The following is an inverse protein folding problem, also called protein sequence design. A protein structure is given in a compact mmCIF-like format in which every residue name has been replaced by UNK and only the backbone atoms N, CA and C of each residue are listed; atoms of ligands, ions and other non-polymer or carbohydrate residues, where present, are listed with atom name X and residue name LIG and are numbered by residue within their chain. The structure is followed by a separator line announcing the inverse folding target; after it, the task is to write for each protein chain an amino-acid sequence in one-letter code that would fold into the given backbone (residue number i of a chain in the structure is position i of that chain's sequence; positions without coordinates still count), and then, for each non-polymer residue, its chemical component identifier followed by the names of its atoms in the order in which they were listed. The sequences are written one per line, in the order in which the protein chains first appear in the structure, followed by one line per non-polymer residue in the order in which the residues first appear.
data_IF_027990496431
#
_entry.id   IF_027990496431
#
_cell.length_a   1.000
_cell.length_b   1.000
_cell.length_c   1.000
_cell.angle_alpha   90.00
_cell.angle_beta   90.00
_cell.angle_gamma   90.00
#
_symmetry.space_group_name_H-M   'P 1'
#
loop_
_entity.id
_entity.type
_entity.pdbx_description
1 polymer ?
#
# COMPACT_ATOMS: atom_id res chain seq x y z
N UNK A 1 -14.79 -3.16 -57.56
CA UNK A 1 -14.43 -3.11 -59.08
C UNK A 1 -13.26 -4.36 -58.00
N UNK A 2 -13.03 -5.47 -58.64
CA UNK A 2 -12.44 -6.70 -57.91
C UNK A 2 -10.82 -6.30 -58.16
N UNK A 3 -10.12 -6.33 -56.54
CA UNK A 3 -9.08 -6.60 -56.90
C UNK A 3 -8.11 -7.44 -57.49
N UNK A 4 -8.78 -8.74 -57.73
CA UNK A 4 -8.24 -9.32 -58.62
C UNK A 4 -8.22 -9.05 -60.25
N UNK A 5 -8.57 -7.93 -60.93
CA UNK A 5 -8.78 -6.71 -62.48
C UNK A 5 -7.05 -6.68 -62.36
N UNK A 6 -6.93 -5.78 -60.80
CA UNK A 6 -6.04 -4.87 -60.64
C UNK A 6 -4.72 -6.17 -60.43
N UNK A 7 -4.67 -7.33 -60.06
CA UNK A 7 -3.56 -8.09 -60.02
C UNK A 7 -3.45 -8.97 -61.12
N UNK A 8 -4.40 -8.89 -62.13
CA UNK A 8 -4.46 -9.86 -63.31
C UNK A 8 -3.49 -9.16 -64.45
N UNK A 9 -3.79 -7.46 -64.44
CA UNK A 9 -2.89 -6.80 -65.58
C UNK A 9 -1.59 -6.61 -65.42
N UNK A 10 -0.97 -6.76 -64.19
CA UNK A 10 0.53 -6.47 -64.00
C UNK A 10 1.50 -7.23 -64.42
N UNK A 11 2.77 -6.88 -64.87
CA UNK A 11 3.72 -7.77 -65.06
C UNK A 11 4.47 -9.05 -64.55
N UNK A 12 4.54 -9.53 -64.73
CA UNK A 12 4.88 -10.90 -63.81
C UNK A 12 5.84 -10.89 -62.88
N UNK A 13 6.65 -9.84 -63.29
CA UNK A 13 7.56 -9.33 -62.05
C UNK A 13 6.80 -8.33 -60.85
N UNK A 14 5.87 -7.98 -61.27
CA UNK A 14 5.17 -6.54 -60.20
C UNK A 14 4.34 -7.86 -59.36
N UNK A 15 3.70 -9.03 -60.09
CA UNK A 15 2.88 -9.97 -59.28
C UNK A 15 3.84 -10.72 -58.09
N UNK A 16 4.81 -11.47 -58.11
CA UNK A 16 5.87 -12.07 -57.82
C UNK A 16 6.08 -10.67 -56.67
N UNK A 17 6.76 -9.55 -56.43
CA UNK A 17 7.30 -9.04 -55.71
C UNK A 17 5.92 -8.96 -54.39
N UNK A 18 4.64 -8.15 -55.03
CA UNK A 18 3.55 -8.36 -54.52
C UNK A 18 3.46 -9.49 -53.06
N UNK A 19 3.76 -10.80 -53.70
CA UNK A 19 3.28 -12.01 -52.95
C UNK A 19 4.12 -11.92 -51.90
N UNK A 20 5.42 -11.75 -52.15
CA UNK A 20 6.61 -11.61 -51.24
C UNK A 20 6.36 -10.63 -50.13
N UNK A 21 5.90 -9.22 -50.63
CA UNK A 21 5.55 -8.41 -49.53
C UNK A 21 4.59 -8.40 -48.53
N UNK A 22 3.80 -9.42 -48.88
CA UNK A 22 2.56 -9.77 -47.90
C UNK A 22 2.81 -10.35 -46.23
N UNK A 23 3.98 -11.39 -46.50
CA UNK A 23 4.45 -12.23 -45.54
C UNK A 23 5.17 -11.37 -44.81
N UNK A 24 6.14 -10.66 -45.36
CA UNK A 24 6.75 -9.37 -44.85
C UNK A 24 5.91 -8.30 -44.05
N UNK A 25 4.90 -7.63 -44.54
CA UNK A 25 4.40 -6.98 -44.03
C UNK A 25 3.44 -7.75 -42.57
N UNK A 26 3.22 -8.95 -42.91
CA UNK A 26 2.39 -9.56 -41.80
C UNK A 26 3.38 -9.71 -40.60
N UNK A 27 5.26 -10.52 -40.77
CA UNK A 27 5.72 -10.19 -39.87
C UNK A 27 5.98 -9.00 -39.13
N UNK A 28 6.25 -7.84 -39.64
CA UNK A 28 6.18 -6.43 -39.08
C UNK A 28 5.49 -5.82 -38.27
N UNK A 29 3.74 -6.33 -38.96
CA UNK A 29 2.64 -5.87 -37.90
C UNK A 29 2.78 -6.94 -36.99
N UNK A 30 3.13 -8.28 -36.71
CA UNK A 30 2.91 -9.18 -35.77
C UNK A 30 4.79 -8.38 -34.78
N UNK A 31 5.51 -8.73 -35.08
CA UNK A 31 6.85 -7.46 -34.83
C UNK A 31 6.04 -6.34 -33.95
N UNK A 32 5.39 -5.20 -34.48
CA UNK A 32 5.03 -4.12 -34.22
C UNK A 32 3.91 -4.82 -32.80
N UNK A 33 3.45 -5.22 -32.64
CA UNK A 33 2.00 -5.75 -32.19
C UNK A 33 2.73 -6.77 -30.57
N UNK A 34 3.77 -7.46 -30.96
CA UNK A 34 4.67 -7.90 -29.82
C UNK A 34 5.24 -7.31 -28.75
N UNK A 35 5.80 -6.23 -29.80
CA UNK A 35 6.90 -5.14 -29.18
C UNK A 35 6.17 -4.20 -28.26
N UNK A 36 4.80 -3.85 -28.55
CA UNK A 36 4.01 -3.18 -27.91
C UNK A 36 3.28 -3.93 -26.87
N UNK A 37 3.23 -5.05 -27.12
CA UNK A 37 2.60 -6.14 -25.76
C UNK A 37 4.05 -6.60 -24.46
N UNK A 38 4.64 -6.77 -24.95
CA UNK A 38 6.26 -6.69 -24.08
C UNK A 38 6.44 -5.28 -23.25
N UNK A 39 6.36 -4.84 -24.20
CA UNK A 39 6.62 -2.98 -23.54
C UNK A 39 5.46 -2.71 -22.60
N UNK A 40 3.99 -3.25 -22.75
CA UNK A 40 2.77 -3.19 -21.92
C UNK A 40 3.49 -4.36 -20.44
N UNK A 41 3.37 -5.57 -21.13
CA UNK A 41 4.15 -6.47 -20.01
C UNK A 41 4.91 -6.02 -18.71
N UNK A 42 6.01 -5.59 -19.12
CA UNK A 42 7.20 -4.94 -18.72
C UNK A 42 7.04 -3.97 -17.49
N UNK A 43 5.94 -3.06 -18.09
CA UNK A 43 5.36 -2.18 -16.52
C UNK A 43 4.75 -2.44 -15.92
N UNK A 44 4.07 -3.63 -15.70
CA UNK A 44 2.91 -4.06 -14.91
C UNK A 44 3.77 -5.13 -13.84
N UNK A 45 4.59 -5.59 -14.31
CA UNK A 45 5.50 -5.93 -13.03
C UNK A 45 6.17 -5.21 -11.95
N UNK A 46 6.82 -4.18 -12.00
CA UNK A 46 7.07 -2.99 -11.36
C UNK A 46 6.40 -2.50 -10.41
N UNK A 47 4.93 -2.21 -11.12
CA UNK A 47 3.88 -1.64 -10.68
C UNK A 47 3.18 -2.79 -9.46
N UNK A 48 3.05 -4.02 -10.03
CA UNK A 48 2.85 -4.80 -8.91
C UNK A 48 3.87 -4.78 -7.89
N UNK A 49 4.72 -4.80 -7.92
CA UNK A 49 5.85 -5.02 -6.66
C UNK A 49 5.82 -3.70 -5.38
N UNK A 50 5.59 -2.69 -6.23
CA UNK A 50 5.33 -1.40 -5.57
C UNK A 50 4.10 -1.58 -4.16
N UNK A 51 2.70 -2.27 -5.12
CA UNK A 51 1.42 -2.32 -4.17
C UNK A 51 1.59 -3.27 -3.41
N UNK A 52 2.55 -4.68 -3.58
CA UNK A 52 2.72 -5.64 -2.61
C UNK A 52 3.26 -5.22 -1.34
N UNK A 53 4.47 -4.24 -1.91
CA UNK A 53 5.17 -3.68 -0.67
C UNK A 53 4.81 -2.28 -0.27
N UNK A 54 3.62 -2.07 -0.44
CA UNK A 54 2.61 -0.82 0.52
C UNK A 54 1.54 -1.69 1.03
N UNK A 55 1.22 -2.75 0.59
CA UNK A 55 0.64 -3.56 1.44
C UNK A 55 0.88 -4.48 2.53
N UNK A 56 2.07 -5.03 2.15
CA UNK A 56 3.04 -5.41 3.54
C UNK A 56 3.63 -4.43 4.43
N UNK A 57 3.99 -3.42 4.16
CA UNK A 57 4.00 -2.11 5.33
C UNK A 57 3.37 -1.53 5.80
N UNK A 58 1.51 -1.20 5.30
CA UNK A 58 0.67 -1.37 6.16
C UNK A 58 0.12 -2.22 7.10
N UNK A 59 0.26 -3.43 6.93
CA UNK A 59 0.06 -5.08 7.86
C UNK A 59 1.30 -4.48 8.14
N UNK A 60 2.61 -4.35 8.86
CA UNK A 60 3.33 -4.32 9.55
C UNK A 60 3.12 -2.99 10.42
N UNK A 61 2.45 -1.78 9.58
CA UNK A 61 2.48 -0.70 10.80
C UNK A 61 1.40 -0.73 11.50
N UNK A 62 0.26 -1.78 11.08
CA UNK A 62 -1.23 -1.46 12.03
C UNK A 62 -0.71 -2.78 12.92
N UNK A 63 0.09 -4.03 12.98
CA UNK A 63 0.84 -5.04 13.71
C UNK A 63 1.30 -3.87 14.85
N UNK A 64 2.02 -2.90 14.31
CA UNK A 64 3.21 -2.61 15.55
C UNK A 64 2.05 -1.11 16.05
N UNK A 65 0.67 -0.61 15.46
CA UNK A 65 -0.14 0.32 16.66
C UNK A 65 -0.56 -0.96 17.40
N UNK A 66 -1.05 -1.93 17.01
CA UNK A 66 -1.82 -3.14 18.35
C UNK A 66 -0.49 -3.63 19.02
N UNK A 67 0.83 -3.58 18.86
CA UNK A 67 2.03 -3.91 20.10
C UNK A 67 1.67 -2.71 20.84
N UNK A 68 1.25 -1.39 20.44
CA UNK A 68 1.22 0.21 21.59
C UNK A 68 0.24 -0.67 22.22
N UNK A 69 -1.21 -0.73 21.78
CA UNK A 69 -2.66 -0.61 22.30
C UNK A 69 -2.39 -1.68 23.56
N UNK A 70 -1.97 -3.28 22.85
CA UNK A 70 -2.07 -4.39 23.71
C UNK A 70 -0.98 -4.47 24.63
N UNK A 71 0.51 -3.92 24.42
CA UNK A 71 1.23 -3.92 25.27
C UNK A 71 0.85 -2.95 26.51
N UNK A 72 0.38 -1.41 25.83
CA UNK A 72 -0.19 -0.96 27.43
C UNK A 72 -0.64 -1.38 28.16
N UNK A 73 -1.96 -1.97 27.55
CA UNK A 73 -2.98 -2.68 28.53
C UNK A 73 -2.62 -3.83 29.16
N UNK A 74 -1.55 -4.86 28.52
CA UNK A 74 -0.82 -5.91 29.27
C UNK A 74 -0.44 -5.17 30.59
N UNK A 75 0.44 -3.90 30.33
CA UNK A 75 1.74 -3.20 31.34
C UNK A 75 0.37 -2.68 32.75
N UNK A 76 -0.64 -2.30 32.18
CA UNK A 76 -1.51 -1.57 33.30
C UNK A 76 -2.27 -2.72 33.50
N UNK A 77 -3.21 -3.69 33.03
CA UNK A 77 -3.20 -5.08 33.62
C UNK A 77 -2.16 -5.65 35.05
N UNK A 78 -1.26 -5.80 34.72
CA UNK A 78 -0.26 -7.22 35.27
C UNK A 78 0.83 -5.98 36.26
N UNK A 79 0.76 -4.59 36.14
CA UNK A 79 2.30 -3.98 36.50
C UNK A 79 3.41 -4.51 35.66
N UNK A 80 3.45 -5.58 35.11
CA UNK A 80 4.17 -6.25 34.57
C UNK A 80 5.35 -5.58 33.77
N UNK A 81 6.85 -5.27 33.89
CA UNK A 81 7.64 -4.61 32.79
C UNK A 81 7.45 -4.77 31.53
N UNK A 82 7.69 -6.32 31.60
CA UNK A 82 7.97 -7.28 30.31
C UNK A 82 6.47 -7.02 29.43
N UNK A 83 5.45 -6.51 30.00
CA UNK A 83 4.37 -6.41 28.69
C UNK A 83 4.83 -4.95 28.39
N UNK A 84 5.73 -3.91 28.27
CA UNK A 84 5.84 -2.83 27.89
C UNK A 84 7.17 -3.30 26.64
N UNK A 85 7.53 -4.71 26.44
CA UNK A 85 8.78 -4.59 25.46
C UNK A 85 7.90 -4.59 24.20
N UNK A 86 6.86 -5.24 24.06
CA UNK A 86 6.12 -4.86 22.42
C UNK A 86 5.96 -3.25 22.63
N UNK A 87 5.52 -2.45 22.92
CA UNK A 87 5.35 -1.34 23.45
C UNK A 87 6.58 -0.51 22.67
N UNK A 88 7.46 -0.42 23.84
CA UNK A 88 8.57 0.06 23.60
C UNK A 88 9.50 -0.42 22.26
N UNK A 89 9.47 -1.39 21.34
CA UNK A 89 9.92 -1.81 20.26
C UNK A 89 9.24 -1.18 18.97
N UNK A 90 7.93 -0.97 19.35
CA UNK A 90 6.90 -0.42 18.34
C UNK A 90 7.25 0.61 18.42
N UNK A 91 7.45 1.60 19.22
CA UNK A 91 7.12 3.35 19.59
C UNK A 91 7.88 4.24 18.46
N UNK A 92 9.11 3.88 18.02
CA UNK A 92 10.05 4.47 17.02
C UNK A 92 9.79 3.76 15.54
N UNK A 93 9.35 2.53 15.58
CA UNK A 93 9.56 2.04 14.61
C UNK A 93 8.10 2.13 13.50
N UNK A 94 6.92 2.56 14.46
CA UNK A 94 5.57 2.82 13.55
C UNK A 94 6.13 4.44 12.90
N UNK A 95 6.37 5.26 13.43
CA UNK A 95 6.94 6.15 13.08
C UNK A 95 7.57 6.49 11.80
N UNK A 96 8.27 5.75 12.24
CA UNK A 96 9.47 5.44 10.70
C UNK A 96 8.77 4.54 9.56
N UNK A 97 8.17 3.51 9.88
CA UNK A 97 7.40 2.72 9.03
C UNK A 97 6.07 3.69 8.53
N UNK A 98 5.38 4.96 9.26
CA UNK A 98 4.71 5.59 8.32
C UNK A 98 5.07 6.32 7.68
N UNK A 99 6.17 7.12 7.76
CA UNK A 99 6.80 8.11 7.08
C UNK A 99 7.39 7.70 6.13
N UNK A 100 8.19 5.86 5.60
CA UNK A 100 8.13 5.37 4.24
C UNK A 100 6.63 5.01 3.57
N UNK A 101 5.76 4.52 4.45
CA UNK A 101 4.38 4.06 3.71
C UNK A 101 3.96 6.39 2.93
N UNK A 102 4.05 7.23 3.39
CA UNK A 102 3.34 8.53 3.12
C UNK A 102 4.56 8.63 1.77
N UNK A 103 5.61 8.02 2.23
CA UNK A 103 6.81 7.99 0.76
C UNK A 103 5.92 7.85 -0.52
N UNK A 104 6.00 5.96 0.05
CA UNK A 104 5.76 4.73 -1.17
C UNK A 104 4.28 5.86 -1.92
N UNK A 105 3.15 6.23 -1.01
CA UNK A 105 2.08 6.47 -1.56
C UNK A 105 2.05 8.32 -2.40
N UNK A 106 3.24 9.39 -2.27
CA UNK A 106 3.07 10.56 -2.32
C UNK A 106 2.85 10.46 -3.67
N UNK A 107 2.37 10.04 -4.60
CA UNK A 107 1.76 10.34 -6.29
C UNK A 107 0.50 10.09 -5.57
N UNK A 108 -0.46 9.80 -4.66
CA UNK A 108 -1.94 9.64 -4.44
C UNK A 108 -2.34 10.22 -3.76
N UNK A 109 -2.50 11.67 -3.80
CA UNK A 109 -3.23 12.51 -2.60
C UNK A 109 -3.79 11.98 -1.51
N UNK A 110 -5.06 11.14 -1.87
CA UNK A 110 -5.97 10.56 -0.68
C UNK A 110 -5.06 9.76 0.45
N UNK A 111 -4.43 8.12 -0.21
CA UNK A 111 -3.77 8.00 0.61
C UNK A 111 -2.40 8.92 1.49
N UNK A 112 -1.74 9.87 0.90
CA UNK A 112 -1.15 10.22 1.76
C UNK A 112 -1.55 11.23 2.77
N UNK A 113 -2.93 11.59 2.57
CA UNK A 113 -3.39 12.44 3.68
C UNK A 113 -4.12 11.14 4.63
N UNK A 114 -4.61 9.95 4.20
CA UNK A 114 -4.89 8.84 5.15
C UNK A 114 -3.75 8.60 5.83
N UNK A 115 -2.43 8.17 5.43
CA UNK A 115 -1.28 8.24 6.49
C UNK A 115 -0.88 9.20 7.38
N UNK A 116 -1.21 10.48 6.86
CA UNK A 116 -1.28 11.52 7.36
C UNK A 116 -1.95 11.87 8.89
N UNK A 117 -3.28 11.46 8.86
CA UNK A 117 -4.03 11.29 9.49
C UNK A 117 -3.84 9.69 10.46
N UNK A 118 -3.47 9.09 10.09
CA UNK A 118 -3.52 7.80 10.79
C UNK A 118 -1.62 8.06 11.58
N UNK A 119 -0.88 8.89 11.39
CA UNK A 119 0.32 9.28 11.89
C UNK A 119 -0.40 10.15 13.22
N UNK A 120 -0.63 11.06 12.86
CA UNK A 120 -1.29 12.09 14.23
C UNK A 120 -2.17 10.99 15.03
N UNK A 121 -2.92 10.60 14.65
CA UNK A 121 -3.56 10.15 15.53
C UNK A 121 -2.50 8.71 16.78
N UNK A 122 -1.92 7.87 15.79
CA UNK A 122 -0.73 7.06 16.54
C UNK A 122 0.23 7.89 17.44
N UNK A 123 0.49 8.75 17.15
CA UNK A 123 1.24 10.23 18.16
C UNK A 123 0.52 10.73 19.28
N UNK A 124 -0.69 11.07 18.81
CA UNK A 124 -1.20 11.03 20.27
C UNK A 124 -1.77 9.85 20.83
N UNK A 125 -1.56 8.86 20.15
CA UNK A 125 -2.14 7.58 20.78
C UNK A 125 -0.91 7.49 21.95
N UNK A 126 0.11 7.60 21.54
CA UNK A 126 1.17 7.28 22.51
C UNK A 126 1.60 7.92 23.20
N UNK A 127 1.49 9.37 22.91
CA UNK A 127 1.74 10.52 23.75
C UNK A 127 0.42 10.47 25.19
N UNK A 128 -1.04 9.94 24.83
CA UNK A 128 -1.62 9.59 26.50
C UNK A 128 -0.73 8.46 27.13
N UNK A 129 -0.76 7.40 26.03
CA UNK A 129 -0.04 5.97 26.62
C UNK A 129 1.03 6.20 27.83
N UNK A 130 1.80 7.07 26.83
CA UNK A 130 3.52 7.17 27.48
C UNK A 130 3.22 8.38 28.74
N UNK A 131 1.99 9.20 29.08
CA UNK A 131 1.99 9.91 30.41
C UNK A 131 1.20 9.17 31.42
N UNK A 132 0.69 7.66 30.78
CA UNK A 132 -0.27 7.21 31.95
C UNK A 132 0.74 5.98 32.34
N UNK A 133 1.70 5.44 31.85
CA UNK A 133 2.68 4.29 31.87
C UNK A 133 3.41 5.01 33.22
N UNK A 134 3.80 6.39 33.09
CA UNK A 134 4.87 7.06 33.92
C UNK A 134 3.59 6.88 35.31
N UNK A 135 2.62 7.13 35.13
CA UNK A 135 1.83 7.26 36.51
C UNK A 135 1.68 6.12 37.21
N UNK A 136 1.46 4.95 36.37
CA UNK A 136 1.73 3.22 36.91
C UNK A 136 2.80 3.18 37.31
N UNK A 137 3.74 3.66 36.83
CA UNK A 137 5.41 2.87 37.59
C UNK A 137 5.38 4.38 38.94
N UNK A 138 4.68 4.88 38.82
CA UNK A 138 4.85 5.51 40.76
C UNK A 138 3.58 5.18 41.69
N UNK A 139 2.60 4.21 40.62
CA UNK A 139 1.74 3.54 42.04
C UNK A 139 0.46 4.03 41.39
N UNK A 140 0.32 4.86 40.86
CA UNK A 140 -0.84 5.50 40.46
C UNK A 140 -1.80 5.14 38.93
N UNK A 141 -2.76 4.26 39.61
CA UNK A 141 -3.01 3.31 37.97
C UNK A 141 -4.49 3.60 37.97
N UNK A 142 -5.45 4.28 38.59
CA UNK A 142 -6.30 4.89 38.31
C UNK A 142 -6.76 5.96 37.12
N UNK A 143 -5.41 6.79 36.85
CA UNK A 143 -5.54 7.60 35.55
C UNK A 143 -5.67 6.80 34.50
N UNK A 144 -5.09 5.32 34.50
CA UNK A 144 -4.96 4.47 33.15
C UNK A 144 -6.06 3.69 33.36
N UNK A 145 -6.65 3.06 34.26
CA UNK A 145 -8.26 2.62 34.41
C UNK A 145 -9.11 3.56 33.60
N UNK A 146 -8.71 4.81 34.18
CA UNK A 146 -10.01 5.35 33.61
C UNK A 146 -10.11 5.66 31.88
N UNK A 147 -9.03 5.99 31.79
CA UNK A 147 -8.69 6.05 30.35
C UNK A 147 -9.49 4.56 29.51
N UNK A 148 -8.57 3.48 30.11
CA UNK A 148 -9.34 2.41 29.36
C UNK A 148 -10.78 2.28 29.17
N UNK A 149 -11.45 2.08 30.67
CA UNK A 149 -13.00 2.18 30.89
C UNK A 149 -13.84 3.56 29.84
N UNK A 150 -12.98 4.65 29.63
CA UNK A 150 -13.42 5.76 29.00
C UNK A 150 -13.30 5.45 27.33
N UNK A 151 -13.09 3.92 27.03
CA UNK A 151 -12.10 3.89 25.98
C UNK A 151 -11.74 4.64 24.93
N UNK A 152 -11.37 5.39 25.43
CA UNK A 152 -9.92 6.56 24.62
C UNK A 152 -9.10 6.04 23.57
N UNK A 153 -8.29 5.21 24.28
CA UNK A 153 -7.12 4.06 23.32
C UNK A 153 -8.19 3.52 22.16
N UNK A 154 -9.21 3.12 22.82
CA UNK A 154 -9.91 2.12 21.64
C UNK A 154 -10.55 2.89 20.68
N UNK A 155 -10.94 4.23 21.14
CA UNK A 155 -11.57 5.11 19.95
C UNK A 155 -10.88 5.27 18.97
N UNK A 156 -9.57 5.58 19.19
CA UNK A 156 -8.24 6.01 18.53
C UNK A 156 -8.15 5.03 17.64
N UNK A 157 -7.84 4.04 18.11
CA UNK A 157 -7.64 2.33 17.66
C UNK A 157 -8.60 2.25 16.17
N UNK A 158 -9.96 2.32 16.76
CA UNK A 158 -11.12 2.32 15.54
C UNK A 158 -11.13 3.50 14.68
N UNK A 159 -10.86 4.82 14.57
CA UNK A 159 -10.35 5.38 13.57
C UNK A 159 -9.29 5.61 12.90
N UNK A 160 -7.97 4.51 13.18
CA UNK A 160 -6.94 4.13 12.54
C UNK A 160 -7.23 2.79 11.84
N UNK A 161 -7.51 2.29 12.51
CA UNK A 161 -8.75 1.03 11.60
C UNK A 161 -9.25 1.08 10.28
N UNK A 162 -10.22 1.94 10.56
CA UNK A 162 -10.88 2.82 9.45
C UNK A 162 -10.44 3.34 8.51
N UNK A 163 -9.32 4.13 8.80
CA UNK A 163 -8.22 5.05 7.61
C UNK A 163 -7.80 3.94 6.97
N UNK A 164 -7.35 2.95 7.83
CA UNK A 164 -6.23 1.69 6.99
C UNK A 164 -6.92 1.08 6.16
N UNK A 165 -8.40 0.74 6.20
CA UNK A 165 -9.42 -0.11 5.78
C UNK A 165 -9.63 1.27 4.38
N UNK A 166 -9.54 2.06 4.39
CA UNK A 166 -9.82 3.49 3.42
C UNK A 166 -8.77 3.46 2.72
N UNK A 167 -7.36 3.01 3.05
CA UNK A 167 -6.09 3.37 2.23
C UNK A 167 -5.71 1.96 1.76
N UNK A 168 -6.24 0.53 2.26
CA UNK A 168 -5.83 -0.41 1.50
C UNK A 168 -6.96 -0.79 0.08
N UNK A 169 -8.07 0.04 0.51
CA UNK A 169 -9.18 -0.27 -0.53
C UNK A 169 -8.91 0.63 -2.20
N UNK A 170 -8.00 1.90 -1.18
CA UNK A 170 -7.24 2.79 -2.86
C UNK A 170 -6.30 2.26 -3.24
N UNK A 171 -5.70 1.20 -2.69
CA UNK A 171 -4.40 0.05 -3.30
C UNK A 171 -5.22 -1.10 -4.23
N UNK A 172 -6.09 -1.20 -3.81
CA UNK A 172 -6.97 -2.40 -4.61
C UNK A 172 -7.15 -1.54 -6.01
N UNK A 173 -7.75 -0.36 -5.97
CA UNK A 173 -8.82 0.12 -6.93
C UNK A 173 -7.20 0.47 -7.55
N UNK A 174 -6.12 1.38 -7.35
CA UNK A 174 -5.37 1.35 -8.31
C UNK A 174 -4.70 -0.21 -9.60
N UNK A 175 -4.68 -1.37 -8.20
CA UNK A 175 -4.68 -2.95 -9.15
C UNK A 175 -5.47 -3.17 -10.28
N UNK A 176 -6.65 -2.23 -10.01
CA UNK A 176 -7.87 -3.14 -11.01
C UNK A 176 -7.51 -1.65 -11.89
N UNK A 177 -7.06 -1.13 -12.15
CA UNK A 177 -6.79 0.11 -13.09
C UNK A 177 -5.99 0.15 -13.62
N UNK A 178 -4.78 -0.89 -13.43
CA UNK A 178 -3.65 -1.05 -13.91
C UNK A 178 -3.74 -1.78 -15.28
#
# INVERSE_FOLDING_TARGET
MSAKKFFLNLPIAKKLLFVSAVPILAVLILSVVTYKSVQTFSLDEDRLNDVYHVQQASAEFMRLVVDLETGFRGFVLTKGPQFLQPYQAAKHRVLQLGNSLKHLVKDVEIQRKLMESMQERVIKLMADKDQLIERVKKGHTEEALDYIEAEKGRLLMLAIREEMAQFDQQEVKLLRQA
#
